data_IF_199002561252
#
_entry.id   IF_199002561252
#
_cell.length_a   1.000
_cell.length_b   1.000
_cell.length_c   1.000
_cell.angle_alpha   90.00
_cell.angle_beta   90.00
_cell.angle_gamma   90.00
#
_symmetry.space_group_name_H-M   'P 1'
#
loop_
_entity.id
_entity.type
_entity.pdbx_description
1 polymer ?
#
# COMPACT_ATOMS: atom_id res chain seq x y z
N UNK A 1 -14.19 -15.73 6.82
CA UNK A 1 -14.18 -14.57 6.26
C UNK A 1 -15.75 -14.54 5.26
N UNK A 2 -16.40 -13.97 4.80
CA UNK A 2 -17.89 -13.85 4.25
C UNK A 2 -17.33 -13.06 3.22
N UNK A 3 -17.79 -13.31 1.84
CA UNK A 3 -17.43 -12.25 0.60
C UNK A 3 -18.76 -12.66 -0.28
N UNK A 4 -19.21 -11.72 -1.70
CA UNK A 4 -20.11 -12.11 -2.33
C UNK A 4 -19.37 -12.57 -3.62
N UNK A 5 -20.75 -12.90 -4.20
CA UNK A 5 -20.50 -13.28 -6.15
C UNK A 5 -19.83 -12.05 -6.92
N UNK A 6 -20.65 -10.99 -5.78
CA UNK A 6 -20.22 -9.64 -7.11
C UNK A 6 -18.66 -9.09 -6.43
N UNK A 7 -17.92 -9.49 -5.01
CA UNK A 7 -16.94 -8.93 -4.63
C UNK A 7 -16.37 -9.87 -5.46
N UNK A 8 -16.26 -11.32 -5.57
CA UNK A 8 -15.42 -11.92 -5.88
C UNK A 8 -14.99 -11.88 -7.30
N UNK A 9 -16.36 -11.57 -8.52
CA UNK A 9 -16.02 -11.07 -9.51
C UNK A 9 -15.35 -10.02 -9.78
N UNK A 10 -15.53 -8.72 -9.39
CA UNK A 10 -14.66 -7.35 -8.90
C UNK A 10 -13.21 -7.53 -8.91
N UNK A 11 -12.79 -8.81 -7.78
CA UNK A 11 -11.37 -8.94 -7.43
C UNK A 11 -11.00 -9.78 -8.75
N UNK A 12 -11.54 -10.64 -9.17
CA UNK A 12 -11.14 -11.39 -10.47
C UNK A 12 -10.57 -9.92 -11.62
N UNK A 13 -12.25 -9.23 -12.19
CA UNK A 13 -11.44 -8.41 -12.70
C UNK A 13 -10.86 -7.71 -12.97
N UNK A 14 -10.31 -6.81 -11.42
CA UNK A 14 -8.86 -6.25 -11.01
C UNK A 14 -7.83 -6.63 -11.38
N UNK A 15 -7.75 -7.85 -10.73
CA UNK A 15 -6.44 -9.02 -10.66
C UNK A 15 -6.17 -8.78 -12.92
N UNK A 16 -7.10 -8.99 -13.48
CA UNK A 16 -6.67 -9.37 -14.77
C UNK A 16 -6.15 -7.93 -15.11
N UNK A 17 -7.18 -6.78 -14.96
CA UNK A 17 -7.14 -5.20 -15.50
C UNK A 17 -5.33 -4.82 -14.90
N UNK A 18 -4.88 -5.25 -13.56
CA UNK A 18 -3.43 -4.87 -13.14
C UNK A 18 -2.20 -5.84 -14.14
N UNK A 19 -3.19 -7.10 -14.33
CA UNK A 19 -1.93 -7.70 -15.20
C UNK A 19 -1.74 -7.26 -16.32
N UNK A 20 -3.11 -6.58 -16.81
CA UNK A 20 -2.82 -6.01 -18.29
C UNK A 20 -2.11 -4.88 -18.28
N UNK A 21 -2.19 -3.86 -17.35
CA UNK A 21 -1.67 -2.73 -17.34
C UNK A 21 -0.03 -2.77 -17.33
N UNK A 22 0.65 -3.73 -16.12
CA UNK A 22 1.92 -4.53 -16.14
C UNK A 22 2.17 -4.53 -17.33
N UNK A 23 1.58 -5.21 -18.24
CA UNK A 23 1.99 -5.74 -19.60
C UNK A 23 2.28 -4.93 -20.44
N UNK A 24 1.66 -3.83 -20.70
CA UNK A 24 1.29 -2.76 -21.13
C UNK A 24 2.66 -2.08 -20.92
N UNK A 25 2.96 -1.88 -19.51
CA UNK A 25 4.34 -1.44 -19.09
C UNK A 25 5.56 -1.42 -19.77
N UNK A 26 5.92 -3.49 -19.36
CA UNK A 26 6.53 -3.93 -19.94
C UNK A 26 6.49 -4.14 -21.88
N UNK A 27 5.85 -3.98 -22.24
CA UNK A 27 5.95 -3.68 -23.63
C UNK A 27 6.09 -2.03 -23.78
N UNK A 28 5.96 -0.83 -23.44
CA UNK A 28 6.43 0.17 -23.50
C UNK A 28 7.97 0.21 -23.32
N UNK A 29 8.68 -0.25 -22.56
CA UNK A 29 9.90 -0.17 -21.90
C UNK A 29 10.45 -0.88 -23.45
N UNK A 30 10.16 -2.08 -23.77
CA UNK A 30 10.53 -2.80 -24.48
C UNK A 30 10.59 -2.19 -25.86
N UNK A 31 9.68 -0.82 -26.02
CA UNK A 31 9.87 -0.15 -27.55
C UNK A 31 10.66 1.11 -27.74
N UNK A 32 11.10 1.16 -26.55
CA UNK A 32 11.72 2.45 -26.18
C UNK A 32 12.80 2.01 -25.71
N UNK A 33 13.23 1.01 -24.99
CA UNK A 33 14.37 0.22 -24.86
C UNK A 33 15.59 -0.47 -25.78
N UNK A 34 15.41 -0.18 -27.49
CA UNK A 34 16.00 -1.00 -28.02
C UNK A 34 17.50 -1.08 -27.92
N UNK A 35 18.26 -0.03 -27.80
CA UNK A 35 19.78 -0.08 -27.48
C UNK A 35 19.99 -1.12 -26.36
N UNK A 36 18.71 -1.70 -25.43
CA UNK A 36 19.39 -2.52 -24.42
C UNK A 36 19.76 -4.15 -24.92
N UNK A 37 18.54 -4.19 -25.92
CA UNK A 37 18.29 -5.71 -26.55
C UNK A 37 19.45 -5.78 -27.26
N UNK A 38 20.72 -5.30 -27.83
CA UNK A 38 21.87 -5.58 -28.10
C UNK A 38 22.84 -5.87 -27.45
N UNK A 39 22.92 -5.59 -25.84
CA UNK A 39 23.18 -5.90 -25.07
C UNK A 39 23.48 -7.52 -24.62
N UNK A 40 24.49 -7.99 -24.33
CA UNK A 40 25.29 -9.10 -23.86
C UNK A 40 24.44 -10.09 -23.01
N UNK A 41 24.11 -9.01 -21.94
CA UNK A 41 23.78 -9.44 -20.34
C UNK A 41 22.87 -10.52 -20.29
N UNK A 42 22.45 -11.50 -19.83
CA UNK A 42 21.74 -12.32 -19.60
C UNK A 42 20.31 -11.89 -18.61
N UNK A 43 20.93 -10.86 -17.55
CA UNK A 43 19.61 -10.37 -17.30
C UNK A 43 19.00 -9.12 -17.95
N UNK A 44 19.92 -8.40 -18.83
CA UNK A 44 19.04 -7.74 -19.72
C UNK A 44 18.09 -8.56 -20.77
N UNK A 45 18.77 -9.56 -21.13
CA UNK A 45 17.87 -10.45 -22.31
C UNK A 45 16.65 -10.79 -21.55
N UNK A 46 16.84 -10.90 -20.37
CA UNK A 46 15.44 -11.33 -19.89
C UNK A 46 14.13 -10.10 -19.47
N UNK A 47 14.37 -9.32 -19.62
CA UNK A 47 13.59 -7.85 -19.89
C UNK A 47 13.05 -8.41 -20.96
N UNK A 48 13.97 -8.76 -22.09
CA UNK A 48 12.87 -8.82 -23.42
C UNK A 48 12.42 -10.33 -23.87
N UNK A 49 12.38 -10.97 -22.90
CA UNK A 49 11.59 -12.48 -23.28
C UNK A 49 10.19 -12.40 -23.11
N UNK A 50 9.77 -13.13 -24.26
CA UNK A 50 8.17 -13.33 -24.32
C UNK A 50 7.47 -14.01 -23.13
N UNK A 51 6.58 -12.95 -23.00
CA UNK A 51 5.68 -13.28 -21.53
C UNK A 51 4.32 -13.63 -21.75
N UNK A 52 4.13 -14.99 -21.44
CA UNK A 52 2.55 -15.88 -21.59
C UNK A 52 1.68 -15.42 -20.38
N UNK A 53 0.81 -14.08 -21.10
CA UNK A 53 -0.73 -13.42 -20.40
C UNK A 53 -1.43 -14.38 -19.71
N UNK A 54 -1.68 -15.54 -20.55
CA UNK A 54 -2.76 -16.83 -20.23
C UNK A 54 -1.91 -16.94 -18.93
N UNK A 55 -1.03 -17.62 -18.77
CA UNK A 55 0.16 -18.25 -18.10
C UNK A 55 -0.29 -17.94 -16.28
N UNK A 56 0.09 -16.34 -16.62
CA UNK A 56 0.13 -15.58 -15.59
C UNK A 56 -1.14 -15.17 -14.63
N UNK A 57 -2.00 -14.97 -15.50
CA UNK A 57 -3.32 -14.94 -15.37
C UNK A 57 -4.53 -16.06 -14.36
N UNK A 58 -3.67 -17.27 -15.33
CA UNK A 58 -4.47 -18.60 -14.44
C UNK A 58 -3.55 -18.52 -13.09
N UNK A 59 -2.14 -18.33 -13.16
CA UNK A 59 -1.46 -18.63 -11.67
C UNK A 59 -2.27 -17.47 -10.80
N UNK A 60 -1.85 -16.26 -11.06
CA UNK A 60 -3.03 -15.11 -10.23
C UNK A 60 -4.20 -15.63 -9.82
N UNK A 61 -5.34 -15.92 -10.88
CA UNK A 61 -6.49 -16.30 -10.52
C UNK A 61 -6.49 -17.29 -9.70
N UNK A 62 -5.46 -18.37 -9.82
CA UNK A 62 -5.14 -20.24 -8.77
C UNK A 62 -4.76 -19.58 -7.85
N UNK A 63 -4.20 -18.28 -7.33
CA UNK A 63 -3.65 -18.36 -6.20
C UNK A 63 -4.74 -16.76 -5.47
N UNK A 64 -5.69 -16.27 -5.79
CA UNK A 64 -7.29 -15.87 -5.15
C UNK A 64 -7.52 -17.29 -4.65
N UNK A 65 -7.86 -18.16 -5.50
CA UNK A 65 -8.69 -19.17 -5.72
C UNK A 65 -8.55 -19.81 -3.77
N UNK A 66 -7.09 -20.13 -4.08
CA UNK A 66 -6.20 -20.99 -3.15
C UNK A 66 -6.23 -19.92 -1.57
N UNK A 67 -6.90 -18.70 -1.64
CA UNK A 67 -6.90 -17.50 -0.56
C UNK A 67 -8.07 -17.91 0.29
N UNK A 68 -8.69 -18.23 -0.93
CA UNK A 68 -10.40 -17.71 -0.61
C UNK A 68 -10.52 -19.40 -0.21
N UNK A 69 -10.15 -20.44 -0.40
CA UNK A 69 -10.35 -21.90 0.23
C UNK A 69 -9.71 -21.82 1.50
N UNK A 70 -8.61 -21.39 1.67
CA UNK A 70 -7.70 -21.32 3.25
C UNK A 70 -8.22 -20.59 4.13
N UNK A 71 -8.45 -19.33 3.68
CA UNK A 71 -9.67 -18.34 4.70
C UNK A 71 -11.34 -18.87 5.06
N UNK A 72 -11.49 -20.30 4.26
CA UNK A 72 -12.75 -20.84 4.43
C UNK A 72 -13.49 -19.53 4.21
N UNK A 73 -13.73 -18.93 3.08
CA UNK A 73 -14.29 -17.92 2.52
C UNK A 73 -15.95 -18.14 2.29
N UNK A 74 -17.05 -17.95 3.31
CA UNK A 74 -18.46 -18.52 2.94
C UNK A 74 -18.33 -17.17 1.32
N UNK A 75 -19.24 -17.68 0.33
CA UNK A 75 -19.38 -16.82 -0.88
C UNK A 75 -20.28 -16.95 -0.80
N UNK A 76 -21.82 -15.69 -0.90
CA UNK A 76 -23.03 -15.43 -0.62
C UNK A 76 -23.25 -15.12 -2.44
N UNK A 77 -24.52 -15.76 -2.87
CA UNK A 77 -25.05 -15.15 -3.84
C UNK A 77 -26.28 -13.97 -3.69
N UNK A 78 -26.64 -13.90 -4.59
CA UNK A 78 -27.76 -12.65 -4.76
C UNK A 78 -29.22 -13.29 -4.67
N UNK A 79 -29.07 -14.30 -4.38
CA UNK A 79 -30.78 -14.50 -4.61
C UNK A 79 -31.69 -14.56 -3.64
N UNK A 80 -31.56 -13.98 -2.06
CA UNK A 80 -32.25 -13.73 -1.53
C UNK A 80 -32.46 -12.22 -1.41
N UNK A 81 -31.69 -11.52 -2.16
CA UNK A 81 -31.58 -10.02 -2.08
C UNK A 81 -32.76 -9.34 -2.77
N UNK A 82 -33.58 -8.55 -1.99
CA UNK A 82 -35.00 -8.02 -2.34
C UNK A 82 -34.53 -6.77 -2.85
N UNK A 83 -34.86 -7.13 -4.65
CA UNK A 83 -34.87 -6.00 -5.48
C UNK A 83 -35.32 -4.87 -5.40
N UNK A 84 -36.58 -4.76 -4.61
CA UNK A 84 -37.62 -3.28 -4.29
C UNK A 84 -36.76 -2.48 -3.54
N UNK A 85 -36.06 -3.39 -2.19
CA UNK A 85 -35.57 -2.55 -1.23
C UNK A 85 -34.05 -1.68 -1.76
N UNK A 86 -33.50 -2.79 -2.90
CA UNK A 86 -32.06 -1.76 -3.84
C UNK A 86 -32.59 -0.65 -4.19
N UNK A 87 -34.19 -1.05 -4.88
CA UNK A 87 -34.69 0.25 -5.83
C UNK A 87 -35.20 1.50 -4.81
N UNK A 88 -35.73 1.13 -3.71
CA UNK A 88 -36.14 1.86 -2.50
C UNK A 88 -35.20 3.13 -2.19
N UNK A 89 -33.71 1.94 -1.64
CA UNK A 89 -32.54 2.73 -1.08
C UNK A 89 -32.15 3.74 -2.43
N UNK A 90 -31.69 3.45 -3.81
CA UNK A 90 -31.88 4.33 -4.71
C UNK A 90 -32.52 5.38 -5.00
N UNK A 91 -34.03 5.50 -4.68
CA UNK A 91 -34.25 6.94 -4.39
C UNK A 91 -34.10 7.47 -3.71
N UNK A 92 -34.60 6.92 -2.52
CA UNK A 92 -34.15 7.44 -1.25
C UNK A 92 -32.91 7.96 -0.59
N UNK A 93 -31.81 8.47 -1.88
CA UNK A 93 -30.57 8.20 -1.48
C UNK A 93 -30.05 7.85 -0.46
N UNK A 94 -30.32 6.83 0.10
CA UNK A 94 -30.18 5.72 1.26
C UNK A 94 -28.50 4.79 1.06
N UNK A 95 -27.24 4.80 2.16
CA UNK A 95 -26.67 4.48 2.04
C UNK A 95 -27.02 3.11 1.55
N UNK A 96 -25.54 2.51 0.31
CA UNK A 96 -24.55 3.38 -0.55
C UNK A 96 -24.84 4.16 -1.22
N UNK A 97 -25.88 4.83 -1.78
CA UNK A 97 -26.17 5.44 -2.60
C UNK A 97 -26.23 7.03 -1.88
N UNK A 98 -25.75 7.68 -2.74
CA UNK A 98 -25.52 9.22 -2.47
C UNK A 98 -25.83 10.73 -3.25
N UNK A 99 -25.58 11.59 -3.22
CA UNK A 99 -25.96 12.45 -4.51
C UNK A 99 -24.37 13.13 -5.49
N UNK A 100 -23.41 12.26 -4.98
CA UNK A 100 -22.16 12.37 -5.29
C UNK A 100 -21.74 10.80 -6.20
N UNK A 101 -22.35 9.88 -5.86
CA UNK A 101 -22.32 8.14 -5.90
C UNK A 101 -23.85 8.15 -5.85
N UNK A 102 -24.22 8.02 -7.49
CA UNK A 102 -26.18 7.56 -7.54
C UNK A 102 -25.79 5.93 -7.81
N UNK A 103 -24.56 5.25 -8.33
CA UNK A 103 -24.68 4.22 -8.87
C UNK A 103 -24.02 2.82 -8.56
N UNK A 104 -23.90 2.99 -6.87
CA UNK A 104 -23.45 2.09 -6.06
C UNK A 104 -24.35 0.69 -5.70
N UNK A 105 -24.73 0.93 -6.92
CA UNK A 105 -25.50 -0.49 -6.94
C UNK A 105 -25.14 -2.22 -6.69
N UNK A 106 -23.55 -2.23 -7.15
CA UNK A 106 -23.14 -3.26 -6.39
C UNK A 106 -22.80 -3.57 -5.17
N UNK A 107 -22.41 -2.14 -4.61
CA UNK A 107 -21.72 -2.25 -2.90
C UNK A 107 -23.43 -2.39 -1.77
N UNK A 108 -24.59 -2.06 -2.57
CA UNK A 108 -26.41 -2.37 -2.05
C UNK A 108 -26.10 -3.97 -2.30
N UNK A 109 -25.93 -4.43 -3.34
CA UNK A 109 -26.03 -5.92 -3.52
C UNK A 109 -25.54 -6.76 -2.63
N UNK A 110 -24.42 -6.45 -2.51
CA UNK A 110 -23.54 -6.93 -1.74
C UNK A 110 -23.46 -6.66 -0.13
N UNK A 111 -23.74 -5.79 0.39
CA UNK A 111 -24.60 -5.21 1.66
C UNK A 111 -25.76 -6.17 2.23
N UNK A 112 -26.86 -6.31 0.92
CA UNK A 112 -27.94 -6.33 1.47
C UNK A 112 -27.60 -8.23 1.40
N UNK A 113 -27.02 -8.94 0.17
CA UNK A 113 -26.85 -10.45 0.51
C UNK A 113 -26.32 -10.44 1.62
N UNK A 114 -25.19 -9.83 2.11
CA UNK A 114 -24.18 -10.04 3.35
C UNK A 114 -25.61 -10.11 4.86
N UNK A 115 -25.96 -8.93 4.68
CA UNK A 115 -27.38 -8.79 5.94
C UNK A 115 -28.45 -10.16 5.47
N UNK A 116 -28.67 -10.48 4.34
CA UNK A 116 -29.47 -11.83 4.19
C UNK A 116 -29.21 -13.41 4.96
N UNK A 117 -27.41 -13.18 4.87
CA UNK A 117 -27.19 -14.36 5.43
C UNK A 117 -26.65 -14.38 7.00
N UNK A 118 -27.12 -13.35 7.70
CA UNK A 118 -26.73 -13.45 9.26
C UNK A 118 -28.04 -13.76 9.37
N UNK A 119 -27.63 -14.71 11.00
CA UNK A 119 -28.70 -14.59 11.83
C UNK A 119 -28.99 -13.47 12.99
N UNK A 120 -30.10 -13.59 13.67
CA UNK A 120 -30.65 -12.48 14.15
C UNK A 120 -29.78 -11.78 15.21
N UNK A 121 -28.96 -12.46 15.41
CA UNK A 121 -27.81 -12.07 16.69
C UNK A 121 -26.65 -11.92 16.11
N UNK A 122 -26.57 -12.22 15.06
CA UNK A 122 -24.98 -12.30 14.11
C UNK A 122 -23.99 -10.78 13.56
N UNK A 123 -23.05 -10.32 14.19
CA UNK A 123 -22.58 -9.39 13.38
C UNK A 123 -21.55 -9.68 12.42
N UNK A 124 -20.96 -8.45 11.82
CA UNK A 124 -20.20 -8.96 11.30
C UNK A 124 -18.80 -7.64 10.92
N UNK A 125 -17.84 -7.83 10.97
CA UNK A 125 -16.78 -6.73 10.63
C UNK A 125 -17.09 -6.50 9.28
N UNK A 126 -16.57 -4.76 9.00
CA UNK A 126 -16.26 -4.53 7.58
C UNK A 126 -15.48 -3.75 7.60
N UNK A 127 -14.30 -4.36 6.75
CA UNK A 127 -13.24 -3.40 6.28
C UNK A 127 -13.15 -2.80 5.44
N UNK A 128 -13.31 -1.12 5.68
CA UNK A 128 -13.41 -0.12 4.47
C UNK A 128 -13.51 0.91 5.37
N UNK A 129 -12.73 1.91 4.01
CA UNK A 129 -12.68 3.25 4.12
C UNK A 129 -13.76 4.10 3.21
N UNK A 130 -14.47 3.48 2.69
CA UNK A 130 -15.93 4.08 2.09
C UNK A 130 -16.67 4.82 2.84
N UNK A 131 -16.78 6.10 3.09
CA UNK A 131 -17.79 6.77 3.87
C UNK A 131 -19.63 6.29 3.45
N UNK A 132 -19.77 5.62 2.21
CA UNK A 132 -20.94 5.82 2.43
C UNK A 132 -21.45 4.01 2.39
N UNK A 133 -20.73 3.17 2.49
CA UNK A 133 -20.39 1.96 2.98
C UNK A 133 -19.90 2.15 4.41
N UNK A 134 -19.60 2.86 5.22
CA UNK A 134 -19.60 3.38 6.49
C UNK A 134 -21.23 3.37 6.95
N UNK A 135 -22.05 4.75 6.01
CA UNK A 135 -23.12 5.14 6.75
C UNK A 135 -24.16 4.06 6.69
N UNK A 136 -23.66 3.13 5.70
CA UNK A 136 -24.99 2.13 5.88
C UNK A 136 -24.44 1.14 6.92
N UNK A 137 -23.39 0.95 7.08
CA UNK A 137 -23.06 0.03 8.53
C UNK A 137 -23.49 0.75 10.38
N UNK A 138 -23.76 2.10 9.60
CA UNK A 138 -24.01 2.60 10.98
C UNK A 138 -25.37 3.14 11.79
N UNK A 139 -25.91 2.94 10.69
CA UNK A 139 -27.86 2.35 10.15
C UNK A 139 -27.97 0.71 10.42
N UNK A 140 -27.25 0.15 10.58
CA UNK A 140 -27.23 -1.42 10.94
C UNK A 140 -26.54 -2.34 11.69
N UNK A 141 -27.31 -2.16 12.88
CA UNK A 141 -26.65 -2.87 14.14
C UNK A 141 -26.03 -4.01 14.14
N UNK A 142 -26.40 -4.84 12.75
CA UNK A 142 -25.26 -6.04 12.82
C UNK A 142 -23.82 -5.94 11.68
N UNK A 143 -23.61 -5.02 11.72
CA UNK A 143 -22.64 -4.37 10.77
C UNK A 143 -21.46 -3.59 11.88
N UNK A 144 -20.35 -3.75 12.01
CA UNK A 144 -19.24 -3.18 12.50
C UNK A 144 -18.26 -2.69 11.38
N UNK A 145 -18.35 -1.31 11.47
CA UNK A 145 -17.15 -1.55 10.32
C UNK A 145 -15.99 -0.68 10.88
N UNK A 146 -14.67 -1.01 10.39
CA UNK A 146 -13.42 -0.77 10.57
C UNK A 146 -12.67 -0.48 9.48
N UNK A 147 -11.83 0.92 9.33
CA UNK A 147 -11.46 1.57 9.05
C UNK A 147 -10.16 0.86 7.97
N UNK A 148 -9.23 0.04 8.57
CA UNK A 148 -8.19 -1.03 7.87
C UNK A 148 -8.14 -2.24 8.67
N UNK A 149 -7.46 -3.23 7.42
CA UNK A 149 -7.59 -4.77 7.86
C UNK A 149 -6.25 -4.94 9.28
N UNK A 150 -5.43 -3.84 9.18
CA UNK A 150 -4.59 -4.33 10.44
C UNK A 150 -4.98 -3.94 11.81
N UNK A 151 -6.34 -2.86 11.88
CA UNK A 151 -7.07 -2.08 13.08
C UNK A 151 -7.83 -3.47 13.64
N UNK A 152 -8.42 -4.32 12.50
CA UNK A 152 -9.28 -5.72 12.74
C UNK A 152 -8.14 -6.84 13.50
N UNK A 153 -7.02 -6.80 12.67
CA UNK A 153 -6.15 -8.14 13.28
C UNK A 153 -5.94 -7.98 14.56
N UNK A 154 -5.26 -6.53 14.60
CA UNK A 154 -4.76 -6.01 16.05
C UNK A 154 -5.78 -6.28 17.33
N UNK A 155 -6.70 -5.93 16.81
CA UNK A 155 -8.17 -5.96 17.97
C UNK A 155 -8.58 -8.02 18.03
N UNK A 156 -8.36 -8.22 17.00
CA UNK A 156 -8.73 -9.56 17.22
C UNK A 156 -7.28 -10.56 18.14
N UNK A 157 -6.21 -10.18 18.05
CA UNK A 157 -5.17 -10.58 18.43
C UNK A 157 -5.35 -10.28 20.25
N UNK A 158 -5.05 -8.76 20.22
CA UNK A 158 -5.27 -8.37 21.49
C UNK A 158 -6.30 -9.59 22.46
N UNK A 159 -7.26 -9.46 22.06
CA UNK A 159 -8.27 -10.37 22.76
C UNK A 159 -8.43 -11.37 23.06
N UNK A 160 -7.14 -12.03 22.82
CA UNK A 160 -7.19 -13.73 22.91
C UNK A 160 -5.98 -14.11 23.14
N UNK A 161 -5.00 -13.27 24.02
CA UNK A 161 -3.75 -13.91 24.30
C UNK A 161 -3.06 -13.16 25.19
N UNK A 162 -2.48 -13.74 26.31
CA UNK A 162 -1.57 -13.14 27.28
C UNK A 162 -0.28 -12.79 26.59
N UNK A 163 0.42 -13.51 25.46
CA UNK A 163 1.43 -13.15 24.58
C UNK A 163 1.52 -11.81 24.54
N UNK A 164 0.26 -10.66 23.93
CA UNK A 164 0.06 -9.52 23.54
C UNK A 164 1.07 -8.60 24.60
N UNK A 165 0.90 -8.81 25.93
CA UNK A 165 1.27 -7.88 26.94
C UNK A 165 3.02 -8.21 26.96
N UNK A 166 3.64 -9.73 26.63
CA UNK A 166 4.55 -9.87 26.56
C UNK A 166 5.46 -8.28 25.13
N UNK A 167 4.77 -9.28 24.08
CA UNK A 167 5.23 -8.62 22.69
C UNK A 167 5.30 -6.60 22.57
N UNK A 168 4.33 -6.12 23.30
CA UNK A 168 4.08 -4.69 23.77
C UNK A 168 5.20 -4.35 24.37
N UNK A 169 5.22 -5.01 25.87
CA UNK A 169 6.93 -4.67 26.78
C UNK A 169 8.01 -4.65 25.91
N UNK A 170 7.84 -5.82 25.16
CA UNK A 170 9.30 -6.18 23.77
C UNK A 170 9.22 -4.38 23.39
N UNK A 171 8.27 -4.23 22.75
CA UNK A 171 8.44 -3.13 21.39
C UNK A 171 8.49 -1.95 22.42
N UNK A 172 8.40 -1.38 23.08
CA UNK A 172 8.84 -0.55 24.16
C UNK A 172 10.17 -0.64 25.02
N UNK A 173 10.44 -1.38 25.21
CA UNK A 173 11.85 -1.83 25.57
C UNK A 173 13.21 -2.03 24.19
N UNK A 174 12.45 -2.23 23.03
CA UNK A 174 13.35 -2.17 21.89
C UNK A 174 12.76 -0.63 21.12
N UNK A 175 12.51 0.12 21.39
CA UNK A 175 11.79 1.09 20.50
C UNK A 175 13.38 1.99 19.82
N UNK A 176 14.15 2.48 20.39
CA UNK A 176 15.40 2.52 20.38
C UNK A 176 15.93 1.83 19.01
N UNK A 177 16.00 0.75 19.13
CA UNK A 177 16.79 -0.38 18.86
C UNK A 177 16.22 -0.16 17.06
N UNK A 178 14.70 -0.45 17.24
CA UNK A 178 14.28 -0.22 16.26
C UNK A 178 13.92 1.34 15.12
N UNK A 179 13.69 1.88 16.15
CA UNK A 179 14.34 3.65 15.13
C UNK A 179 15.25 3.22 14.20
N UNK A 180 16.62 3.20 15.40
CA UNK A 180 18.13 2.87 14.77
C UNK A 180 18.26 1.97 13.34
N UNK A 181 17.61 0.73 13.26
CA UNK A 181 17.46 -0.41 12.27
C UNK A 181 16.73 0.54 11.25
N UNK A 182 15.63 1.07 11.42
CA UNK A 182 15.00 2.03 10.56
C UNK A 182 15.66 3.06 9.87
N UNK A 183 16.35 4.34 10.65
CA UNK A 183 17.15 4.90 9.85
C UNK A 183 18.23 4.22 9.06
N UNK A 184 19.09 2.85 9.64
CA UNK A 184 20.42 2.61 8.82
C UNK A 184 19.32 1.87 7.60
N UNK A 185 18.41 1.28 7.23
CA UNK A 185 17.88 0.97 6.00
C UNK A 185 17.51 2.47 5.16
N UNK A 186 16.92 3.16 5.88
CA UNK A 186 16.78 4.54 5.05
C UNK A 186 18.22 5.18 4.61
N UNK A 187 18.67 5.36 5.49
CA UNK A 187 19.88 5.44 4.78
C UNK A 187 20.73 5.64 3.57
N UNK A 188 20.71 3.94 3.49
CA UNK A 188 21.18 2.98 2.90
C UNK A 188 20.22 3.35 1.30
N UNK A 189 19.07 3.63 1.23
CA UNK A 189 17.98 3.00 -0.24
C UNK A 189 18.52 4.35 -0.93
N UNK A 190 18.38 4.53 -2.18
CA UNK A 190 18.51 4.61 -3.05
C UNK A 190 17.95 6.20 -3.47
N UNK A 191 17.90 7.18 -3.70
CA UNK A 191 16.93 8.11 -3.95
C UNK A 191 17.26 8.75 -5.06
N UNK A 192 15.63 9.58 -5.52
CA UNK A 192 15.60 10.24 -6.99
C UNK A 192 14.62 11.00 -6.65
N UNK A 193 15.22 12.17 -7.70
CA UNK A 193 14.69 13.46 -7.61
C UNK A 193 13.37 13.11 -9.41
N UNK A 194 11.80 13.44 -9.00
CA UNK A 194 10.84 13.07 -9.87
C UNK A 194 10.06 14.31 -9.99
N UNK A 195 11.28 15.68 -9.55
CA UNK A 195 10.52 17.21 -9.73
C UNK A 195 10.55 17.62 -11.73
N UNK A 196 10.03 18.74 -11.65
CA UNK A 196 10.07 19.16 -13.05
C UNK A 196 11.62 19.83 -14.15
N UNK A 197 12.53 19.25 -12.71
CA UNK A 197 13.75 19.66 -13.00
C UNK A 197 14.79 18.47 -13.05
N UNK A 198 14.33 19.03 -15.01
CA UNK A 198 15.18 18.01 -15.72
C UNK A 198 16.29 17.83 -15.62
N UNK A 199 16.84 16.57 -16.06
CA UNK A 199 18.57 15.75 -15.78
C UNK A 199 18.80 16.79 -14.34
N UNK A 200 17.98 16.68 -13.12
CA UNK A 200 18.74 16.73 -11.83
C UNK A 200 18.77 15.60 -10.91
N UNK A 201 19.55 15.36 -10.20
CA UNK A 201 19.98 14.39 -9.49
C UNK A 201 19.88 14.51 -7.81
N UNK A 202 19.63 13.63 -6.97
CA UNK A 202 19.74 13.46 -5.47
C UNK A 202 21.25 13.23 -5.09
N UNK A 203 21.79 14.83 -4.65
CA UNK A 203 23.23 14.81 -4.29
C UNK A 203 23.05 14.15 -2.84
N UNK A 204 22.31 14.29 -2.11
CA UNK A 204 22.57 13.85 -0.25
C UNK A 204 21.22 14.12 -0.04
N UNK A 205 20.86 13.44 1.54
CA UNK A 205 19.15 13.46 1.73
C UNK A 205 19.87 12.88 3.72
N UNK A 206 19.45 13.70 4.46
CA UNK A 206 19.41 13.40 6.09
C UNK A 206 18.20 13.43 6.72
N UNK A 207 17.93 12.21 7.33
CA UNK A 207 17.06 12.22 7.96
C UNK A 207 16.50 13.47 9.40
N UNK A 208 15.88 13.93 9.80
CA UNK A 208 15.93 14.98 10.91
C UNK A 208 15.26 14.33 11.90
N UNK A 209 13.54 13.40 11.49
CA UNK A 209 13.51 13.09 12.98
C UNK A 209 12.33 12.08 11.76
N UNK A 210 11.83 10.93 13.09
CA UNK A 210 11.04 10.46 12.62
C UNK A 210 9.72 10.13 14.09
N UNK A 211 8.44 10.01 13.20
CA UNK A 211 7.48 10.46 13.90
C UNK A 211 7.28 9.30 15.21
N UNK A 212 6.71 9.41 16.39
CA UNK A 212 5.94 8.28 16.88
C UNK A 212 4.97 7.44 15.74
N UNK A 213 4.95 6.12 16.10
CA UNK A 213 4.02 5.16 15.74
C UNK A 213 3.37 4.27 16.55
N UNK A 214 2.43 3.82 16.27
CA UNK A 214 1.89 2.80 16.78
C UNK A 214 2.08 1.33 16.33
N UNK A 215 2.38 0.35 16.97
CA UNK A 215 2.51 -0.97 16.30
C UNK A 215 1.42 -1.90 16.67
N UNK A 216 0.52 -2.48 15.37
CA UNK A 216 -0.13 -3.42 15.21
C UNK A 216 -0.14 -4.71 14.96
N UNK A 217 -0.19 -5.50 16.08
CA UNK A 217 0.12 -7.20 15.92
C UNK A 217 -1.00 -7.90 14.47
N UNK A 218 -0.24 -8.11 13.64
CA UNK A 218 -1.42 -8.57 12.43
C UNK A 218 -1.17 -10.27 12.38
N UNK A 219 -0.11 -11.01 12.62
CA UNK A 219 -0.37 -12.06 13.05
C UNK A 219 0.66 -12.77 14.64
N UNK A 220 0.36 -13.54 15.29
CA UNK A 220 0.78 -14.24 17.12
C UNK A 220 0.35 -15.17 16.67
N UNK A 221 1.93 -16.39 16.27
CA UNK A 221 1.79 -17.59 16.93
C UNK A 221 2.78 -18.16 18.48
N UNK A 222 2.86 -19.36 18.05
CA UNK A 222 3.99 -19.60 19.16
C UNK A 222 5.39 -19.51 19.34
N UNK A 223 5.88 -18.80 18.11
CA UNK A 223 7.37 -18.67 18.23
C UNK A 223 7.42 -17.65 17.68
N UNK A 224 6.64 -16.69 16.71
CA UNK A 224 7.04 -15.48 15.86
C UNK A 224 5.21 -14.75 16.29
N UNK A 225 5.75 -13.39 15.65
CA UNK A 225 4.77 -12.42 15.62
C UNK A 225 5.01 -11.39 14.72
N UNK A 226 4.21 -10.98 14.01
CA UNK A 226 4.06 -10.12 13.21
C UNK A 226 3.57 -9.03 13.20
N UNK A 227 3.96 -7.50 12.87
CA UNK A 227 3.94 -6.69 13.45
C UNK A 227 3.80 -5.38 11.97
N UNK A 228 2.83 -4.53 11.66
CA UNK A 228 3.07 -3.53 10.93
C UNK A 228 2.97 -2.37 11.57
N UNK A 229 3.56 -1.09 11.46
CA UNK A 229 3.25 0.47 11.74
C UNK A 229 3.68 1.18 10.56
N UNK A 230 2.83 2.35 10.84
CA UNK A 230 3.47 3.82 9.60
C UNK A 230 4.14 4.49 10.58
N UNK A 231 4.45 5.34 9.71
CA UNK A 231 5.85 6.27 9.88
C UNK A 231 6.39 7.54 9.35
N UNK A 232 5.50 8.54 9.80
CA UNK A 232 6.13 10.03 8.84
C UNK A 232 7.75 9.44 9.29
N UNK A 233 8.58 10.29 8.01
CA UNK A 233 9.77 10.61 8.33
C UNK A 233 10.39 11.88 7.78
N UNK A 234 10.68 13.19 8.28
CA UNK A 234 11.10 14.02 7.76
C UNK A 234 13.09 14.10 7.43
N UNK A 235 13.49 14.46 5.81
CA UNK A 235 14.15 14.67 5.36
C UNK A 235 14.67 15.86 5.27
N UNK A 236 16.01 16.73 5.02
CA UNK A 236 16.12 17.26 4.69
C UNK A 236 17.24 17.15 3.13
N UNK A 237 16.93 17.38 2.28
CA UNK A 237 17.25 16.71 0.70
C UNK A 237 18.21 17.51 0.11
N UNK A 238 19.39 17.36 -1.04
CA UNK A 238 20.13 18.69 -1.40
C UNK A 238 19.81 17.90 -2.77
N UNK A 239 19.60 18.26 -4.03
CA UNK A 239 19.45 17.99 -5.35
C UNK A 239 20.25 19.01 -6.15
N UNK A 240 20.78 18.46 -7.23
CA UNK A 240 21.75 19.23 -8.00
C UNK A 240 21.28 18.86 -9.46
N UNK A 241 21.25 20.48 -10.16
CA UNK A 241 20.52 20.55 -11.80
C UNK A 241 21.56 20.80 -12.70
N UNK A 242 20.50 20.89 -14.05
CA UNK A 242 21.13 22.15 -14.63
C UNK A 242 20.81 23.22 -14.48
N UNK A 243 21.70 24.44 -14.41
CA UNK A 243 21.04 26.26 -14.12
C UNK A 243 20.21 26.44 -15.43
N UNK A 244 18.37 26.21 -15.39
CA UNK A 244 17.66 26.66 -16.61
C UNK A 244 17.44 27.56 -16.53
N UNK A 245 17.88 28.78 -15.50
CA UNK A 245 17.18 30.14 -15.19
C UNK A 245 18.44 31.11 -16.01
N UNK A 246 19.43 30.72 -15.68
CA UNK A 246 21.12 31.21 -16.50
C UNK A 246 21.10 30.39 -17.98
N UNK A 247 20.10 29.81 -18.57
CA UNK A 247 20.48 29.05 -19.76
C UNK A 247 20.12 29.38 -20.90
N UNK A 248 20.63 28.82 -22.08
CA UNK A 248 20.92 29.48 -23.15
C UNK A 248 19.86 29.18 -24.66
N UNK A 249 19.08 29.64 -24.89
CA UNK A 249 17.99 28.63 -26.09
C UNK A 249 18.35 29.24 -26.97
N UNK A 250 18.68 28.11 -28.12
CA UNK A 250 19.59 28.44 -29.36
C UNK A 250 18.24 28.37 -30.54
N UNK A 251 17.94 29.31 -31.42
CA UNK A 251 16.47 29.11 -32.41
C UNK A 251 16.85 28.42 -33.63
N UNK A 252 18.45 28.97 -33.44
CA UNK A 252 19.04 27.40 -35.32
C UNK A 252 18.63 26.45 -34.59
N UNK A 253 19.09 25.64 -34.17
CA UNK A 253 18.53 23.92 -33.62
C UNK A 253 17.51 23.53 -32.79
N UNK A 254 16.81 25.20 -32.23
CA UNK A 254 15.58 24.60 -31.36
C UNK A 254 15.88 23.87 -29.96
N UNK A 255 17.34 23.94 -29.77
CA UNK A 255 17.56 23.70 -28.14
C UNK A 255 17.89 24.67 -26.90
N UNK A 256 18.28 24.08 -26.16
CA UNK A 256 17.85 25.10 -24.49
C UNK A 256 19.25 24.59 -24.42
N UNK A 257 20.19 25.39 -23.75
CA UNK A 257 21.32 25.05 -23.23
C UNK A 257 21.78 25.50 -22.13
N UNK A 258 22.19 24.36 -21.13
CA UNK A 258 22.67 25.31 -19.53
C UNK A 258 24.28 24.69 -19.43
N UNK A 259 25.12 25.25 -19.45
CA UNK A 259 26.27 25.63 -19.10
C UNK A 259 26.96 25.62 -17.26
N UNK A 260 26.21 25.77 -16.14
CA UNK A 260 26.27 25.68 -15.30
C UNK A 260 24.94 24.51 -14.19
N UNK A 261 25.46 24.46 -12.98
CA UNK A 261 24.92 23.66 -11.92
C UNK A 261 24.91 24.17 -11.10
N UNK A 262 22.89 23.95 -10.72
CA UNK A 262 22.79 24.61 -9.43
C UNK A 262 22.52 23.98 -8.41
N UNK A 263 22.71 23.77 -7.03
CA UNK A 263 22.60 23.17 -6.18
C UNK A 263 20.55 23.59 -5.09
N UNK A 264 20.11 22.94 -4.82
CA UNK A 264 18.75 23.22 -4.50
C UNK A 264 18.42 22.68 -2.99
N UNK A 265 17.63 23.12 -1.53
CA UNK A 265 17.70 22.03 -0.47
C UNK A 265 15.89 22.48 -0.33
N UNK A 266 15.51 21.61 -0.09
CA UNK A 266 14.16 21.43 0.43
C UNK A 266 14.24 20.44 1.57
N UNK A 267 12.96 20.59 2.49
CA UNK A 267 12.61 19.64 3.67
C UNK A 267 11.42 18.82 2.96
N UNK A 268 11.29 17.66 3.38
CA UNK A 268 10.36 17.18 2.78
C UNK A 268 9.73 15.73 3.56
N UNK A 269 8.79 15.81 3.76
CA UNK A 269 8.03 14.57 4.86
C UNK A 269 7.49 13.15 3.77
N UNK A 270 8.25 11.94 4.14
CA UNK A 270 7.51 10.91 3.53
C UNK A 270 6.96 9.65 5.02
N UNK A 271 5.93 9.01 4.19
CA UNK A 271 4.85 7.95 5.00
C UNK A 271 5.55 6.11 4.74
N UNK A 272 5.99 6.04 5.24
CA UNK A 272 6.76 4.40 4.75
C UNK A 272 6.11 3.64 6.34
N UNK A 273 5.32 2.51 5.41
CA UNK A 273 4.80 1.25 6.40
C UNK A 273 5.94 -0.05 6.63
N UNK A 274 5.99 -0.52 7.97
CA UNK A 274 7.04 -0.51 8.31
C UNK A 274 6.65 -2.57 8.57
N UNK A 275 7.39 -3.17 8.99
CA UNK A 275 6.80 -4.71 8.67
C UNK A 275 7.65 -5.28 9.67
N UNK A 276 7.75 -5.63 11.15
CA UNK A 276 8.24 -6.05 12.21
C UNK A 276 8.13 -7.55 12.20
N UNK A 277 9.29 -8.40 11.66
CA UNK A 277 8.56 -10.17 11.97
C UNK A 277 9.67 -10.57 13.42
N UNK A 278 9.36 -10.53 14.87
CA UNK A 278 9.33 -11.02 16.07
C UNK A 278 9.75 -12.58 16.26
N UNK A 279 11.11 -12.71 16.68
CA UNK A 279 10.99 -14.22 16.94
C UNK A 279 11.23 -14.48 18.31
N UNK A 280 10.72 -15.25 18.99
CA UNK A 280 10.87 -15.76 20.17
C UNK A 280 10.65 -16.90 21.19
N UNK A 281 11.01 -17.68 21.75
CA UNK A 281 10.98 -19.06 22.68
C UNK A 281 10.27 -18.84 23.80
N UNK A 282 9.88 -19.74 24.40
CA UNK A 282 8.67 -19.49 25.69
C UNK A 282 9.68 -20.63 26.51
N UNK A 283 10.36 -19.74 27.39
CA UNK A 283 11.01 -20.93 29.20
C UNK A 283 10.52 -20.51 30.09
N UNK A 284 9.70 -21.73 30.64
CA UNK A 284 9.35 -21.14 32.27
C UNK A 284 8.34 -20.23 31.93
N UNK A 285 7.41 -19.84 30.92
CA UNK A 285 6.54 -18.86 30.63
C UNK A 285 7.07 -17.19 30.65
N UNK A 286 8.34 -17.54 30.19
CA UNK A 286 9.06 -16.27 29.93
C UNK A 286 9.78 -16.35 28.91
N UNK A 287 9.97 -15.10 28.05
CA UNK A 287 10.66 -15.44 26.90
C UNK A 287 11.38 -15.25 26.85
N UNK A 288 12.59 -15.92 25.59
CA UNK A 288 13.91 -16.07 25.59
C UNK A 288 14.44 -15.44 24.18
N UNK A 289 15.82 -15.51 23.94
CA UNK A 289 16.23 -15.75 22.21
C UNK A 289 15.28 -14.72 21.34
N UNK A 290 15.02 -13.37 22.09
CA UNK A 290 14.22 -12.77 20.76
C UNK A 290 15.14 -12.16 20.03
N UNK A 291 14.73 -11.58 18.71
CA UNK A 291 15.17 -11.46 17.16
C UNK A 291 14.05 -11.06 16.85
N UNK A 292 14.15 -9.79 15.89
CA UNK A 292 13.42 -9.15 15.03
C UNK A 292 14.12 -8.40 13.49
N UNK A 293 13.36 -8.95 12.71
CA UNK A 293 13.70 -8.38 11.61
C UNK A 293 12.70 -7.27 11.14
N UNK A 294 13.13 -6.57 10.28
CA UNK A 294 12.57 -5.00 9.85
C UNK A 294 12.55 -5.23 8.38
N UNK A 295 11.60 -4.74 7.66
CA UNK A 295 11.48 -4.46 6.60
C UNK A 295 10.13 -3.21 6.31
N UNK A 296 10.93 -2.19 5.19
CA UNK A 296 10.28 -0.93 4.87
C UNK A 296 9.61 -1.36 3.42
N UNK A 297 8.15 -1.13 3.47
CA UNK A 297 7.43 -1.37 2.73
C UNK A 297 7.59 -0.40 1.23
N UNK A 298 8.14 -0.62 -0.01
CA UNK A 298 8.80 0.08 -0.81
C UNK A 298 9.84 0.39 -1.28
N UNK A 299 11.07 0.22 0.27
CA UNK A 299 12.23 0.74 0.01
C UNK A 299 13.10 -0.02 -1.23
N UNK A 300 12.74 -0.66 -1.62
CA UNK A 300 13.87 -1.37 -3.04
C UNK A 300 13.49 -0.70 -4.36
N UNK A 301 12.59 -0.03 -4.29
CA UNK A 301 12.27 0.91 -5.49
C UNK A 301 12.95 2.32 -5.30
N UNK A 302 13.83 2.57 -4.06
CA UNK A 302 14.12 3.67 -3.71
C UNK A 302 13.16 4.89 -3.59
N UNK A 303 14.25 5.64 -2.21
CA UNK A 303 12.88 6.92 -2.21
C UNK A 303 12.81 8.60 -2.86
N UNK A 304 11.85 8.30 -3.69
CA UNK A 304 11.37 9.55 -4.32
C UNK A 304 11.24 11.09 -3.42
N UNK A 305 12.10 11.79 -4.33
CA UNK A 305 11.87 13.64 -3.19
C UNK A 305 11.12 14.02 -4.61
N UNK A 306 11.29 15.73 -4.32
CA UNK A 306 10.52 16.41 -5.61
C UNK A 306 10.96 17.98 -4.96
N UNK A 307 12.30 18.10 -5.56
CA UNK A 307 13.27 19.06 -5.05
C UNK A 307 13.03 19.48 -6.88
N UNK A 308 12.52 21.12 -6.93
CA UNK A 308 12.38 21.63 -7.50
C UNK A 308 14.01 22.86 -7.98
N UNK A 309 14.16 23.57 -9.13
CA UNK A 309 15.77 24.02 -9.34
C UNK A 309 15.18 25.40 -8.23
N UNK A 310 14.00 25.66 -8.32
CA UNK A 310 14.09 27.44 -7.23
C UNK A 310 12.60 26.92 -6.65
N UNK A 311 13.33 26.60 -5.05
CA UNK A 311 12.17 27.19 -4.21
C UNK A 311 10.95 27.97 -4.82
N UNK A 312 9.40 27.74 -4.25
CA UNK A 312 8.65 28.51 -4.29
C UNK A 312 8.49 29.96 -3.32
N UNK A 313 9.44 29.91 -2.16
CA UNK A 313 10.03 31.02 -1.64
C UNK A 313 10.29 32.51 -1.91
N UNK A 314 11.37 31.98 -3.02
CA UNK A 314 11.79 33.03 -3.85
C UNK A 314 10.62 33.93 -4.75
N UNK A 315 9.41 33.75 -4.79
CA UNK A 315 7.94 34.22 -5.71
C UNK A 315 7.47 35.49 -4.88
N UNK A 316 7.73 35.44 -3.61
CA UNK A 316 7.03 36.28 -2.57
C UNK A 316 7.08 37.27 -2.58
#
# INVERSE_FOLDING_TARGET
HISTTIVVKEVERKIIEHIQEALKGINNFRRKAVILKEYEDDNIKNLFCEINETDIREKALSAFNGFMEDSNTTIVDMSKVDLNEVIDMYFDKKSPFSAKKPNEFRDAFTLLAIRSALGDNEKIYVVSEDPDLKGYCEDNDNFIIIGALNLLLDDYNKHNDERTGFIERFLESKNEEIIQKLTEELETAEAYNSSTWEDSEIDSFEITNISEFEPKIIHLDDESCQITFDVTVSFNVTASGPDTANGYYDKEDGKFYTFDTVSNHEEEEKDFTVELELFFEIDEGQFINDEFNLHINGLDAGIEFCVDENSWEDYR
#
